data_IF_610637008166
#
_entry.id   IF_610637008166
#
_cell.length_a   1.000
_cell.length_b   1.000
_cell.length_c   1.000
_cell.angle_alpha   90.00
_cell.angle_beta   90.00
_cell.angle_gamma   90.00
#
_symmetry.space_group_name_H-M   'P 1'
#
loop_
_entity.id
_entity.type
_entity.pdbx_description
1 polymer ?
#
# COMPACT_ATOMS: atom_id res chain seq x y z
N UNK A 1 16.54 -22.25 -7.46
CA UNK A 1 15.77 -21.62 -6.71
C UNK A 1 15.77 -20.12 -6.29
N UNK A 2 15.20 -19.57 -7.14
CA UNK A 2 14.82 -18.01 -6.68
C UNK A 2 14.65 -17.95 -4.71
N UNK A 3 15.68 -16.83 -4.75
CA UNK A 3 15.64 -16.44 -3.26
C UNK A 3 14.50 -15.39 -2.98
N UNK A 4 13.69 -15.56 -2.66
CA UNK A 4 12.13 -14.84 -2.23
C UNK A 4 12.38 -13.71 -0.91
N UNK A 5 11.93 -12.76 -1.04
CA UNK A 5 11.98 -11.93 0.19
C UNK A 5 10.80 -11.61 0.38
N UNK A 6 9.60 -12.22 1.32
CA UNK A 6 8.14 -11.75 1.26
C UNK A 6 8.00 -11.31 2.35
N UNK A 7 7.15 -9.87 2.27
CA UNK A 7 6.01 -9.69 3.63
C UNK A 7 5.24 -9.25 3.13
N UNK A 8 4.29 -8.81 4.39
CA UNK A 8 2.80 -8.56 4.32
C UNK A 8 2.66 -7.61 5.38
N UNK A 9 1.27 -6.96 5.16
CA UNK A 9 0.90 -6.31 6.43
C UNK A 9 1.36 -4.77 6.73
N UNK A 10 1.79 -4.13 6.05
CA UNK A 10 2.64 -2.98 5.96
C UNK A 10 1.69 -1.57 6.44
N UNK A 11 0.19 -1.10 6.06
CA UNK A 11 -0.50 -0.89 6.57
C UNK A 11 -0.27 0.87 6.31
N UNK A 12 0.39 1.07 5.70
CA UNK A 12 1.00 2.69 4.94
C UNK A 12 2.20 2.86 5.44
N UNK A 13 3.23 1.91 5.93
CA UNK A 13 4.53 2.56 6.79
C UNK A 13 5.42 2.25 5.99
N UNK A 14 5.53 3.52 5.57
CA UNK A 14 6.74 4.03 4.50
C UNK A 14 8.23 3.36 5.16
N UNK A 15 8.71 3.36 5.88
CA UNK A 15 9.54 2.85 7.08
C UNK A 15 9.76 0.87 6.43
N UNK A 16 8.73 0.54 6.31
CA UNK A 16 8.51 -0.75 6.42
C UNK A 16 8.97 -0.81 4.61
N UNK A 17 8.36 0.02 4.21
CA UNK A 17 8.30 -0.61 2.84
C UNK A 17 9.47 -0.30 1.82
N UNK A 18 10.24 1.43 2.70
CA UNK A 18 12.00 0.77 2.23
C UNK A 18 12.71 0.45 2.64
N UNK A 19 12.76 -0.50 4.33
CA UNK A 19 13.27 -1.51 4.30
C UNK A 19 13.54 -2.92 3.41
N UNK A 20 11.89 -3.22 3.14
CA UNK A 20 11.04 -4.10 2.12
C UNK A 20 11.75 -4.12 0.71
N UNK A 21 11.84 -3.31 0.18
CA UNK A 21 12.83 -2.71 -0.87
C UNK A 21 14.43 -2.42 -0.75
N UNK A 22 15.05 -2.46 0.43
CA UNK A 22 16.01 -2.31 0.73
C UNK A 22 16.90 -4.18 0.82
N UNK A 23 15.70 -5.01 1.18
CA UNK A 23 16.20 -6.79 1.67
C UNK A 23 16.52 -7.08 0.33
N UNK A 24 16.29 -6.92 -0.94
CA UNK A 24 16.75 -7.56 -1.96
C UNK A 24 18.04 -7.52 -1.92
N UNK A 25 19.17 -5.92 -2.04
CA UNK A 25 20.03 -6.12 -1.19
C UNK A 25 20.71 -6.46 0.07
N UNK A 26 20.43 -6.24 0.88
CA UNK A 26 20.54 -7.25 2.17
C UNK A 26 20.53 -7.92 2.74
N UNK A 27 19.67 -9.41 1.94
CA UNK A 27 19.64 -10.78 1.98
C UNK A 27 20.15 -11.32 0.73
N UNK A 28 20.08 -10.56 -0.59
CA UNK A 28 20.38 -11.08 -1.43
C UNK A 28 19.25 -11.88 -2.10
N UNK A 29 18.35 -11.29 -1.90
CA UNK A 29 17.42 -12.14 -2.55
C UNK A 29 16.84 -11.61 -4.35
N UNK A 30 16.75 -12.94 -5.16
CA UNK A 30 16.30 -12.20 -6.76
C UNK A 30 15.31 -11.57 -6.78
N UNK A 31 13.83 -11.98 -6.04
CA UNK A 31 12.39 -11.47 -5.93
C UNK A 31 12.11 -10.79 -5.07
N UNK A 32 11.36 -10.00 -4.73
CA UNK A 32 10.37 -9.00 -3.82
C UNK A 32 9.32 -9.50 -3.67
N UNK A 33 7.97 -9.96 -2.91
CA UNK A 33 6.73 -9.94 -2.55
C UNK A 33 6.41 -8.96 -1.67
N UNK A 34 5.55 -8.32 -1.87
CA UNK A 34 4.40 -7.66 -0.75
C UNK A 34 3.20 -7.93 -1.17
N UNK A 35 2.74 -8.58 -0.15
CA UNK A 35 1.23 -9.34 0.17
C UNK A 35 0.83 -7.79 1.24
N UNK A 36 -0.54 -7.92 1.23
CA UNK A 36 -1.12 -6.80 1.97
C UNK A 36 -1.50 -7.05 2.88
N UNK A 37 -1.95 -5.76 4.19
CA UNK A 37 -2.61 -4.70 3.80
C UNK A 37 -1.66 -3.69 3.37
N UNK A 38 -1.71 -2.81 2.26
CA UNK A 38 -0.93 -2.20 2.21
C UNK A 38 -0.90 -0.49 2.69
N UNK A 39 -2.13 0.25 2.35
CA UNK A 39 -2.62 1.20 2.51
C UNK A 39 -2.85 1.75 4.02
N UNK A 40 -2.14 2.85 4.44
CA UNK A 40 -2.90 3.62 5.94
C UNK A 40 -4.29 3.83 6.02
N UNK A 41 -4.47 3.74 7.66
CA UNK A 41 -6.01 3.90 8.13
C UNK A 41 -6.68 4.97 8.43
N UNK A 42 -5.74 6.43 8.05
CA UNK A 42 -5.81 7.91 8.35
C UNK A 42 -5.49 9.06 7.65
N UNK A 43 -6.07 10.03 7.57
CA UNK A 43 -5.26 11.18 7.42
C UNK A 43 -4.88 12.19 8.45
N UNK A 44 -4.04 12.17 8.91
CA UNK A 44 -3.62 13.44 9.86
C UNK A 44 -3.44 14.58 9.49
N UNK A 45 -4.39 15.49 9.31
CA UNK A 45 -4.52 17.15 9.32
C UNK A 45 -3.17 17.67 9.42
N UNK A 46 -2.91 18.72 9.24
CA UNK A 46 -1.51 19.64 9.66
C UNK A 46 -2.60 20.98 8.64
N UNK A 47 -3.24 21.52 9.84
CA UNK A 47 -3.98 23.19 9.43
C UNK A 47 -3.36 24.14 9.60
N UNK A 48 -3.24 25.02 8.62
CA UNK A 48 -2.67 26.09 8.20
C UNK A 48 -3.69 26.96 8.82
N UNK A 49 -3.22 28.43 9.63
CA UNK A 49 -4.44 29.39 9.60
C UNK A 49 -3.52 30.71 10.36
N UNK A 50 -3.50 31.78 9.08
CA UNK A 50 -2.56 32.90 9.90
C UNK A 50 -1.39 32.53 9.75
N UNK A 51 -0.49 32.07 8.95
CA UNK A 51 0.65 31.35 8.33
C UNK A 51 1.29 30.59 9.56
N UNK A 52 0.30 30.01 10.72
CA UNK A 52 1.12 28.92 11.65
C UNK A 52 0.17 27.66 11.74
N UNK A 53 0.85 26.77 11.79
CA UNK A 53 0.56 25.19 11.43
C UNK A 53 0.33 24.70 12.86
N UNK A 54 -0.88 23.42 12.37
CA UNK A 54 -0.96 22.64 13.85
C UNK A 54 -1.26 21.58 13.61
N UNK A 55 -1.30 20.30 14.21
CA UNK A 55 -1.24 18.86 13.74
C UNK A 55 -1.57 18.50 14.82
N UNK A 56 -2.63 17.68 15.53
CA UNK A 56 -2.91 16.60 16.43
C UNK A 56 -2.49 15.37 16.06
N UNK A 57 -1.83 14.52 16.92
CA UNK A 57 -1.16 13.03 16.41
C UNK A 57 -1.16 12.36 17.98
N UNK A 58 -1.51 11.03 17.94
CA UNK A 58 -2.05 10.58 19.36
C UNK A 58 -2.50 11.30 20.46
N UNK A 59 -3.24 12.06 20.00
CA UNK A 59 -4.70 13.16 21.12
C UNK A 59 -3.32 13.88 21.40
N UNK A 60 -2.58 14.53 20.99
CA UNK A 60 -1.86 15.65 21.32
C UNK A 60 -1.77 16.74 20.50
N UNK A 61 -1.85 17.98 20.77
CA UNK A 61 -1.82 18.91 20.01
C UNK A 61 -1.01 19.80 20.20
N UNK A 62 -0.25 19.82 18.90
CA UNK A 62 1.06 20.70 18.97
C UNK A 62 1.32 21.45 17.53
N UNK A 63 1.73 22.57 18.10
CA UNK A 63 2.14 23.86 16.80
C UNK A 63 3.36 23.60 15.88
N UNK A 64 3.62 23.79 14.82
CA UNK A 64 4.61 23.66 13.68
C UNK A 64 5.07 25.05 13.51
N UNK A 65 5.78 25.03 12.92
CA UNK A 65 6.28 26.18 12.36
C UNK A 65 6.97 25.36 10.43
N UNK A 66 6.40 27.35 9.59
CA UNK A 66 6.57 26.56 8.40
C UNK A 66 7.72 25.42 7.45
N UNK A 67 8.63 25.54 8.16
CA UNK A 67 10.11 25.19 8.11
C UNK A 67 10.10 23.67 8.97
N UNK A 68 8.99 23.08 9.82
CA UNK A 68 9.15 21.95 10.53
C UNK A 68 8.13 21.22 9.83
N UNK A 69 7.31 21.39 9.18
CA UNK A 69 6.18 20.58 8.51
C UNK A 69 6.78 19.80 7.23
N UNK A 70 7.70 19.80 6.82
CA UNK A 70 7.78 18.43 5.93
C UNK A 70 8.13 17.42 6.86
N UNK A 71 9.53 17.62 7.87
CA UNK A 71 9.52 16.32 8.92
C UNK A 71 7.99 16.18 9.69
N UNK A 72 7.40 16.61 10.03
CA UNK A 72 5.84 16.44 10.55
C UNK A 72 5.45 15.38 9.94
N UNK A 73 5.51 15.69 8.51
CA UNK A 73 4.82 15.13 7.16
C UNK A 73 5.31 13.50 7.13
N UNK A 74 6.77 13.83 6.56
CA UNK A 74 7.84 12.28 7.36
C UNK A 74 7.05 11.45 8.67
N UNK A 75 7.34 12.30 9.22
CA UNK A 75 6.79 11.26 10.89
C UNK A 75 5.29 11.02 10.92
N UNK A 76 4.51 11.29 10.26
CA UNK A 76 3.43 11.20 9.94
C UNK A 76 3.24 9.80 8.92
N UNK A 77 4.19 9.50 7.69
CA UNK A 77 3.79 8.67 6.66
C UNK A 77 4.77 7.74 7.51
N UNK A 78 6.04 7.87 8.51
CA UNK A 78 6.18 6.66 9.28
C UNK A 78 5.81 5.96 9.94
N UNK A 79 4.42 6.21 10.14
CA UNK A 79 3.42 5.69 11.52
C UNK A 79 2.32 5.09 10.47
N UNK A 80 2.28 5.25 9.27
CA UNK A 80 1.12 4.05 8.60
C UNK A 80 0.14 5.36 8.34
N UNK A 81 0.10 6.94 8.16
CA UNK A 81 -0.87 8.07 8.04
C UNK A 81 -0.51 8.69 7.41
N UNK A 82 -1.36 9.39 6.76
CA UNK A 82 -0.90 10.16 5.52
C UNK A 82 -1.49 11.41 5.66
N UNK A 83 -0.41 12.24 5.97
CA UNK A 83 -0.39 14.03 6.25
C UNK A 83 -0.90 14.56 4.76
N UNK A 84 -2.07 15.59 5.70
CA UNK A 84 -2.59 16.37 4.51
C UNK A 84 -2.35 18.19 5.31
N UNK A 85 -1.91 18.72 4.16
CA UNK A 85 -1.68 20.02 4.66
C UNK A 85 -3.59 20.66 4.08
N UNK A 86 -4.00 21.43 5.04
CA UNK A 86 -5.31 22.12 4.99
C UNK A 86 -5.49 23.38 5.16
N UNK A 87 -6.63 24.06 5.22
CA UNK A 87 -7.43 25.37 6.07
C UNK A 87 -7.93 25.04 6.84
N UNK A 88 -8.27 25.72 8.37
CA UNK A 88 -9.28 25.43 9.05
C UNK A 88 -10.84 25.11 8.10
N UNK A 89 -10.98 25.83 7.13
CA UNK A 89 -12.51 25.90 6.54
C UNK A 89 -12.27 24.53 6.07
N UNK A 90 -10.91 23.76 4.96
CA UNK A 90 -11.30 22.73 4.47
C UNK A 90 -11.50 21.41 5.37
N UNK A 91 -10.71 21.69 6.99
CA UNK A 91 -11.15 20.69 7.54
C UNK A 91 -12.61 20.85 8.14
N UNK A 92 -13.36 22.07 8.79
CA UNK A 92 -14.33 21.86 8.64
C UNK A 92 -15.69 21.25 7.49
N UNK A 93 -15.10 21.50 6.37
CA UNK A 93 -15.76 21.36 5.31
C UNK A 93 -15.91 19.33 5.07
N UNK A 94 -14.65 19.19 5.51
CA UNK A 94 -14.78 17.64 5.34
C UNK A 94 -15.44 16.77 6.70
N UNK A 95 -15.30 17.65 7.93
CA UNK A 95 -16.03 17.25 9.06
C UNK A 95 -17.43 17.61 8.80
N UNK A 96 -17.98 17.86 8.31
CA UNK A 96 -19.80 18.21 7.53
C UNK A 96 -20.01 17.40 6.68
N UNK A 97 -19.23 16.91 5.60
CA UNK A 97 -19.64 16.04 4.68
C UNK A 97 -18.88 14.55 4.63
N UNK A 98 -19.13 13.57 5.01
CA UNK A 98 -18.80 12.35 4.41
C UNK A 98 -18.61 11.86 3.59
N UNK A 99 -19.08 11.82 2.51
CA UNK A 99 -18.69 12.12 0.90
C UNK A 99 -17.61 12.38 0.63
N UNK A 100 -17.19 14.08 1.05
CA UNK A 100 -15.98 14.18 0.49
C UNK A 100 -15.50 13.86 1.65
N UNK A 101 -15.41 13.52 2.14
CA UNK A 101 -13.96 12.61 3.43
C UNK A 101 -13.57 11.06 2.90
N UNK A 102 -14.38 11.34 2.16
CA UNK A 102 -14.37 9.73 1.77
C UNK A 102 -13.67 9.36 0.29
N UNK A 103 -13.94 10.56 -0.34
CA UNK A 103 -12.77 11.46 -1.88
C UNK A 103 -11.95 11.57 -1.65
N UNK A 104 -11.45 12.44 -0.51
CA UNK A 104 -10.27 12.90 -0.10
C UNK A 104 -9.33 11.79 0.37
N UNK A 105 -10.37 10.83 1.06
CA UNK A 105 -9.38 9.89 1.95
C UNK A 105 -8.76 8.85 0.51
N UNK A 106 -9.97 8.63 -0.21
CA UNK A 106 -9.15 8.15 -1.51
C UNK A 106 -8.00 8.37 -2.44
N UNK A 107 -8.69 9.98 -2.99
CA UNK A 107 -7.88 10.41 -3.39
C UNK A 107 -5.83 10.49 -2.75
N UNK A 108 -5.94 10.81 -1.64
CA UNK A 108 -4.75 11.07 -0.27
C UNK A 108 -3.78 9.42 -0.34
N UNK A 109 -4.73 8.27 -0.01
CA UNK A 109 -5.01 6.99 -0.54
C UNK A 109 -3.83 6.68 -1.69
N UNK A 110 -4.22 6.54 -2.41
CA UNK A 110 -3.79 6.79 -4.02
C UNK A 110 -2.41 7.31 -4.53
N UNK A 111 -2.22 8.22 -4.29
CA UNK A 111 -1.13 9.63 -3.53
C UNK A 111 -0.07 8.86 -3.22
N UNK A 112 -0.51 8.29 -2.07
CA UNK A 112 0.38 7.40 -1.30
C UNK A 112 1.23 6.08 -1.69
N UNK A 113 0.15 5.33 -2.53
CA UNK A 113 0.72 4.21 -3.21
C UNK A 113 1.41 4.70 -4.28
N UNK A 114 1.24 5.93 -5.19
CA UNK A 114 1.77 6.18 -6.26
C UNK A 114 3.24 6.50 -5.72
N UNK A 115 3.32 7.42 -4.90
CA UNK A 115 4.45 7.36 -4.18
C UNK A 115 5.57 6.29 -3.70
N UNK A 116 5.09 5.59 -2.85
CA UNK A 116 5.75 4.11 -2.91
C UNK A 116 5.87 3.49 -4.18
N UNK A 117 5.54 2.93 -5.50
CA UNK A 117 5.59 2.71 -6.58
C UNK A 117 6.54 3.76 -7.04
N UNK A 118 6.90 4.60 -6.85
CA UNK A 118 8.19 5.42 -7.20
C UNK A 118 8.90 5.58 -6.98
N UNK A 119 9.41 5.55 -5.16
CA UNK A 119 9.88 4.93 -4.71
C UNK A 119 10.51 3.47 -4.67
N UNK A 120 9.95 2.78 -5.22
CA UNK A 120 10.50 1.45 -5.64
C UNK A 120 11.15 1.44 -6.93
N UNK A 121 10.16 2.14 -8.01
CA UNK A 121 10.77 2.13 -9.31
C UNK A 121 12.34 2.77 -9.43
N UNK A 122 12.73 4.19 -8.61
CA UNK A 122 14.15 4.79 -8.41
C UNK A 122 14.74 3.27 -7.52
N UNK A 123 14.49 2.68 -6.63
CA UNK A 123 15.06 2.01 -5.76
C UNK A 123 15.68 0.41 -6.62
N UNK A 124 14.88 -0.24 -7.74
CA UNK A 124 15.17 -1.29 -8.52
C UNK A 124 16.08 -1.10 -9.30
N UNK A 125 15.80 -0.07 -10.12
CA UNK A 125 16.06 0.46 -12.02
C UNK A 125 17.50 -0.45 -11.65
N UNK A 126 17.87 -0.88 -12.70
CA UNK A 126 18.95 -1.22 -12.77
C UNK A 126 19.75 -2.34 -12.22
N UNK A 127 18.88 -2.88 -11.03
CA UNK A 127 19.32 -3.62 -10.24
C UNK A 127 18.72 -5.28 -10.49
N UNK A 128 18.09 -5.83 -11.74
CA UNK A 128 17.48 -6.71 -12.59
C UNK A 128 16.44 -7.59 -11.56
N UNK A 129 15.94 -7.27 -10.17
CA UNK A 129 15.22 -7.52 -9.04
C UNK A 129 13.89 -7.04 -9.83
N UNK A 130 12.83 -8.51 -8.99
CA UNK A 130 11.21 -7.93 -9.74
C UNK A 130 11.09 -7.92 -8.59
N UNK A 131 9.91 -6.62 -8.58
CA UNK A 131 8.94 -6.87 -7.16
C UNK A 131 7.66 -6.71 -7.37
N UNK A 132 7.30 -8.18 -7.13
CA UNK A 132 5.88 -7.93 -7.04
C UNK A 132 4.65 -7.32 -5.97
N UNK A 133 3.53 -7.01 -6.08
CA UNK A 133 2.60 -6.79 -5.03
C UNK A 133 1.29 -6.76 -5.46
N UNK A 134 0.47 -7.49 -4.34
CA UNK A 134 -0.66 -8.11 -4.25
C UNK A 134 -1.59 -7.02 -2.70
N UNK A 135 -2.37 -6.17 -3.21
CA UNK A 135 -2.98 -5.32 -2.17
C UNK A 135 -3.89 -6.52 -1.26
N UNK A 136 -4.38 -6.24 -0.53
CA UNK A 136 -4.92 -7.09 0.66
C UNK A 136 -6.73 -6.84 0.67
N UNK A 137 -7.22 -6.96 2.06
CA UNK A 137 -9.13 -6.77 1.82
C UNK A 137 -8.84 -5.96 2.13
N UNK A 138 -8.58 -4.81 2.79
CA UNK A 138 -8.83 -3.53 3.16
C UNK A 138 -8.05 -2.83 2.21
N UNK A 139 -7.72 -2.92 1.53
CA UNK A 139 -6.95 -2.13 0.32
C UNK A 139 -8.00 -1.82 -1.17
N UNK A 140 -8.36 -0.49 -1.18
CA UNK A 140 -9.25 -0.42 -2.46
C UNK A 140 -9.15 -0.53 -3.55
N UNK A 141 -9.86 -0.98 -4.33
CA UNK A 141 -9.60 -1.48 -5.48
C UNK A 141 -8.88 -0.37 -6.65
N UNK A 142 -8.76 0.52 -6.43
CA UNK A 142 -8.47 1.95 -7.34
C UNK A 142 -7.02 1.15 -6.89
N UNK A 143 -6.54 1.05 -5.92
CA UNK A 143 -5.09 0.31 -5.64
C UNK A 143 -4.36 -0.48 -6.71
N UNK A 144 -5.25 -1.56 -6.99
CA UNK A 144 -4.57 -2.59 -8.15
C UNK A 144 -4.29 -1.16 -9.67
N UNK A 145 -5.37 -0.23 -10.04
CA UNK A 145 -4.70 0.59 -11.26
C UNK A 145 -3.21 1.47 -11.14
N UNK A 146 -3.31 1.84 -9.70
CA UNK A 146 -1.83 2.93 -9.30
C UNK A 146 -0.38 1.76 -9.83
N UNK A 147 -1.02 0.52 -9.28
CA UNK A 147 0.12 -0.65 -9.47
C UNK A 147 0.43 -1.26 -10.70
N UNK A 148 -0.61 -1.67 -11.96
CA UNK A 148 -0.76 -1.77 -13.30
C UNK A 148 -0.09 -0.72 -13.80
N UNK A 149 -0.31 0.77 -13.15
CA UNK A 149 0.53 2.36 -14.26
C UNK A 149 2.06 2.09 -13.53
N UNK A 150 2.86 1.26 -12.67
CA UNK A 150 3.84 1.39 -11.80
C UNK A 150 5.27 0.75 -12.83
N UNK A 151 5.95 1.49 -12.42
CA UNK A 151 7.51 0.93 -13.10
C UNK A 151 7.74 0.29 -12.12
N UNK A 152 8.53 -1.27 -12.73
CA UNK A 152 9.33 -2.20 -11.95
C UNK A 152 8.26 -2.72 -10.84
N UNK A 153 7.32 -2.55 -10.23
CA UNK A 153 6.45 -3.07 -9.66
C UNK A 153 5.34 -3.77 -10.35
N UNK A 154 5.08 -4.88 -10.09
CA UNK A 154 4.30 -5.86 -10.96
C UNK A 154 2.96 -6.08 -9.99
N UNK A 155 1.72 -6.19 -10.20
CA UNK A 155 0.96 -6.65 -9.70
C UNK A 155 0.21 -8.01 -9.48
N UNK A 156 0.18 -8.49 -8.53
CA UNK A 156 0.06 -10.36 -8.73
C UNK A 156 -1.00 -10.65 -8.45
N UNK A 157 -2.06 -9.58 -8.04
CA UNK A 157 -3.46 -10.44 -7.29
C UNK A 157 -3.72 -10.55 -8.78
N UNK A 158 -4.37 -12.07 -8.86
CA UNK A 158 -5.78 -12.55 -9.41
C UNK A 158 -5.36 -12.85 -10.60
N UNK A 159 -3.77 -13.17 -10.87
CA UNK A 159 -2.78 -14.24 -12.11
C UNK A 159 -1.91 -14.67 -11.83
N UNK A 160 -1.80 -15.66 -12.78
CA UNK A 160 -0.48 -16.74 -12.79
C UNK A 160 1.31 -15.78 -13.45
N UNK A 161 1.91 -15.85 -12.28
CA UNK A 161 3.42 -15.20 -12.64
C UNK A 161 4.36 -16.20 -12.92
N UNK A 162 5.15 -16.16 -13.95
CA UNK A 162 6.75 -16.90 -14.13
C UNK A 162 7.63 -16.20 -13.26
N UNK A 163 8.19 -16.83 -12.27
CA UNK A 163 9.35 -16.30 -11.46
C UNK A 163 10.86 -17.50 -11.58
N UNK A 164 11.33 -17.34 -12.53
CA UNK A 164 12.68 -18.28 -12.76
C UNK A 164 12.14 -19.91 -12.34
N UNK A 165 11.11 -20.24 -13.61
CA UNK A 165 10.95 -21.57 -13.11
C UNK A 165 9.47 -22.16 -12.38
N UNK A 166 9.31 -20.57 -11.13
CA UNK A 166 8.54 -21.45 -10.89
C UNK A 166 6.70 -20.58 -10.93
N UNK A 167 6.05 -21.15 -11.13
CA UNK A 167 4.67 -20.12 -11.22
C UNK A 167 4.28 -19.50 -9.42
N UNK A 168 3.86 -17.99 -9.60
CA UNK A 168 2.91 -17.62 -8.31
C UNK A 168 2.05 -17.53 -8.62
N UNK A 169 1.33 -17.62 -7.54
CA UNK A 169 -0.06 -17.34 -7.53
C UNK A 169 -0.59 -16.16 -6.35
N UNK A 170 -1.57 -15.40 -6.35
CA UNK A 170 -1.54 -14.26 -5.26
C UNK A 170 -3.24 -13.97 -5.59
N UNK A 171 -3.74 -13.69 -4.40
CA UNK A 171 -4.99 -13.26 -4.17
C UNK A 171 -5.03 -12.61 -2.85
N UNK A 172 -5.58 -11.18 -2.12
CA UNK A 172 -5.87 -10.35 -1.66
C UNK A 172 -7.25 -10.29 -0.79
N UNK A 173 -8.15 -11.24 -1.46
CA UNK A 173 -9.56 -11.21 -1.50
C UNK A 173 -9.36 -12.75 -0.18
N UNK A 174 -10.49 -12.19 0.96
CA UNK A 174 -10.35 -12.70 1.77
C UNK A 174 -11.85 -13.19 2.06
N UNK A 175 -12.40 -14.35 3.37
CA UNK A 175 -13.69 -14.32 3.43
C UNK A 175 -14.01 -13.25 3.95
N UNK A 176 -15.63 -13.07 4.28
CA UNK A 176 -16.50 -11.67 4.94
C UNK A 176 -15.79 -11.49 6.56
N UNK A 177 -15.08 -10.69 6.89
CA UNK A 177 -15.04 -9.75 8.02
C UNK A 177 -15.48 -9.11 8.82
N UNK A 178 -15.47 -8.82 9.96
CA UNK A 178 -16.37 -7.74 11.14
C UNK A 178 -16.11 -6.39 10.60
N UNK A 179 -15.51 -6.18 9.42
CA UNK A 179 -15.31 -5.03 9.39
C UNK A 179 -15.74 -4.57 7.95
N UNK A 180 -16.00 -5.13 6.75
CA UNK A 180 -16.73 -5.14 5.34
C UNK A 180 -16.03 -4.30 4.32
N UNK A 181 -14.60 -4.87 4.20
CA UNK A 181 -13.89 -4.48 3.56
C UNK A 181 -14.25 -4.46 2.21
N UNK A 182 -13.24 -4.52 1.59
CA UNK A 182 -12.86 -3.98 0.01
C UNK A 182 -13.28 -5.59 -0.75
N UNK A 183 -12.08 -6.48 -0.41
CA UNK A 183 -11.96 -7.65 -0.99
C UNK A 183 -12.53 -8.79 -0.25
N UNK A 184 -14.34 -9.13 0.01
CA UNK A 184 -14.38 -9.85 0.53
C UNK A 184 -15.25 -10.88 -0.48
N UNK A 185 -15.10 -12.52 -0.54
CA UNK A 185 -15.92 -13.00 -0.63
C UNK A 185 -16.89 -14.51 -0.08
N UNK A 186 -17.85 -14.79 -0.42
CA UNK A 186 -17.58 -16.23 0.66
C UNK A 186 -16.86 -16.98 0.42
N UNK A 187 -16.98 -18.19 1.35
CA UNK A 187 -16.10 -19.46 1.39
C UNK A 187 -15.85 -20.07 -0.20
N UNK A 188 -16.74 -20.29 -0.52
CA UNK A 188 -17.03 -21.05 -2.12
C UNK A 188 -16.87 -20.03 -3.28
N UNK A 189 -17.20 -18.72 -2.54
CA UNK A 189 -16.71 -17.97 -4.30
C UNK A 189 -15.18 -17.59 -4.01
N UNK A 190 -14.53 -17.84 -2.64
CA UNK A 190 -12.91 -17.44 -2.83
C UNK A 190 -12.66 -18.69 -3.30
N UNK A 191 -13.34 -20.19 -2.86
CA UNK A 191 -12.08 -21.18 -3.13
C UNK A 191 -12.20 -21.11 -4.99
N UNK A 192 -13.24 -20.81 -5.40
CA UNK A 192 -13.46 -20.28 -6.85
C UNK A 192 -12.31 -20.06 -7.76
N UNK A 193 -12.44 -18.52 -6.90
CA UNK A 193 -11.15 -17.81 -7.43
C UNK A 193 -9.82 -18.06 -7.38
N UNK A 194 -9.39 -18.75 -6.49
CA UNK A 194 -8.34 -19.73 -6.00
C UNK A 194 -8.24 -20.81 -7.10
N UNK A 195 -8.59 -21.77 -7.29
CA UNK A 195 -9.05 -22.97 -7.92
C UNK A 195 -8.76 -22.23 -9.67
N UNK A 196 -9.49 -20.91 -9.59
CA UNK A 196 -9.60 -20.47 -11.52
C UNK A 196 -7.14 -19.86 -11.91
N UNK A 197 -7.24 -19.45 -10.68
CA UNK A 197 -5.57 -19.24 -10.81
C UNK A 197 -5.10 -21.31 -10.61
N UNK A 198 -5.04 -21.85 -9.79
CA UNK A 198 -4.30 -23.00 -9.63
C UNK A 198 -4.26 -23.65 -10.49
N UNK A 199 -5.56 -24.22 -11.34
CA UNK A 199 -5.98 -24.50 -12.40
C UNK A 199 -5.17 -24.03 -14.18
N UNK A 200 -4.56 -23.07 -13.89
CA UNK A 200 -3.40 -22.90 -14.80
C UNK A 200 -1.85 -22.46 -14.30
N UNK A 201 -1.87 -23.15 -13.47
CA UNK A 201 -0.48 -23.67 -12.67
C UNK A 201 -0.02 -24.47 -13.60
N UNK A 202 1.10 -24.39 -14.38
CA UNK A 202 1.68 -25.29 -15.48
C UNK A 202 2.51 -26.85 -14.63
N UNK A 203 2.88 -26.66 -13.18
CA UNK A 203 3.55 -27.34 -12.47
C UNK A 203 3.67 -27.03 -11.13
N UNK A 204 2.81 -27.92 -10.65
CA UNK A 204 2.19 -27.81 -8.87
C UNK A 204 2.96 -28.30 -8.44
N UNK A 205 4.41 -28.68 -8.46
CA UNK A 205 5.51 -29.13 -7.67
C UNK A 205 5.99 -27.84 -7.99
N UNK A 206 6.48 -26.99 -8.66
CA UNK A 206 6.94 -25.86 -8.98
C UNK A 206 5.84 -24.70 -8.88
N UNK A 207 5.28 -24.44 -7.79
CA UNK A 207 4.31 -23.21 -7.68
C UNK A 207 5.01 -22.26 -6.24
N UNK A 208 4.74 -21.03 -6.28
CA UNK A 208 4.81 -20.29 -4.86
C UNK A 208 3.20 -19.50 -4.64
#
# INVERSE_FOLDING_TARGET
MPKVFFATDLHGSEVCWKKFLNAAKFYGADVLICGGDMTGKAIVPIVAENGHYTVTLGGERQAVTADQVAEVEGNIRRKGYYPLQMTVERLQELDHDPAKRAECFQDVMLEGVDRWMKLAADKLRGTGIRCFVCPGNDDEMEVDDVIRRAELVELGEGRVVEIEGFAMISTGWSNPTPWKTHREESEVELAQRIDAMASQVPDQSHAI
#
